data_IF_421873495269
#
_entry.id   IF_421873495269
#
_cell.length_a   1.000
_cell.length_b   1.000
_cell.length_c   1.000
_cell.angle_alpha   90.00
_cell.angle_beta   90.00
_cell.angle_gamma   90.00
#
_symmetry.space_group_name_H-M   'P 1'
#
loop_
_entity.id
_entity.type
_entity.pdbx_description
1 polymer ?
#
# COMPACT_ATOMS: atom_id res chain seq x y z
N UNK A 1 7.29 -22.05 -6.76
CA UNK A 1 6.23 -21.46 -8.04
C UNK A 1 6.51 -20.05 -7.49
N UNK A 2 6.69 -19.08 -7.87
CA UNK A 2 6.35 -17.84 -7.77
C UNK A 2 5.35 -17.02 -7.87
N UNK A 3 4.44 -17.32 -6.92
CA UNK A 3 2.84 -16.14 -7.33
C UNK A 3 3.19 -14.77 -7.09
N UNK A 4 3.74 -14.13 -8.08
CA UNK A 4 3.79 -12.55 -8.46
C UNK A 4 2.55 -12.35 -8.61
N UNK A 5 1.76 -11.25 -8.02
CA UNK A 5 0.75 -10.82 -8.41
C UNK A 5 0.78 -9.65 -9.18
N UNK A 6 0.59 -9.93 -10.26
CA UNK A 6 0.93 -9.91 -11.35
C UNK A 6 0.36 -8.50 -12.26
N UNK A 7 0.94 -7.37 -11.53
CA UNK A 7 1.18 -6.13 -11.80
C UNK A 7 1.92 -6.17 -12.96
N UNK A 8 1.74 -5.88 -14.18
CA UNK A 8 2.74 -6.13 -15.30
C UNK A 8 3.37 -4.04 -15.18
N UNK A 9 4.48 -4.28 -14.91
CA UNK A 9 5.56 -2.62 -15.16
C UNK A 9 5.02 -2.00 -13.94
N UNK A 10 5.88 -2.66 -12.78
CA UNK A 10 5.59 -1.31 -11.54
C UNK A 10 7.41 -1.30 -11.58
N UNK A 11 8.21 -0.41 -11.81
CA UNK A 11 9.71 0.05 -11.09
C UNK A 11 9.99 -0.17 -10.29
N UNK A 12 11.02 -0.78 -9.67
CA UNK A 12 11.13 -1.30 -7.96
C UNK A 12 11.15 0.27 -7.25
N UNK A 13 11.10 1.44 -8.23
CA UNK A 13 11.27 2.46 -7.04
C UNK A 13 10.62 3.01 -6.45
N UNK A 14 9.15 2.18 -5.95
CA UNK A 14 7.73 2.31 -5.22
C UNK A 14 6.87 0.97 -4.90
N UNK A 15 8.05 0.54 -4.12
CA UNK A 15 7.70 -1.00 -3.65
C UNK A 15 8.06 -0.68 -1.91
N UNK A 16 6.79 -1.49 -1.38
CA UNK A 16 7.05 -1.00 0.13
C UNK A 16 7.29 -2.81 0.60
N UNK A 17 8.28 -2.62 0.99
CA UNK A 17 8.06 -4.63 1.81
C UNK A 17 7.87 -4.43 3.09
N UNK A 18 7.46 -5.30 3.84
CA UNK A 18 7.26 -5.42 5.38
C UNK A 18 6.34 -6.91 5.43
N UNK A 19 6.89 -7.48 7.01
CA UNK A 19 6.17 -8.32 7.59
C UNK A 19 5.12 -7.90 8.76
N UNK A 20 3.84 -8.70 8.59
CA UNK A 20 2.90 -8.92 9.64
C UNK A 20 2.35 -10.50 10.28
N UNK A 21 1.93 -10.28 11.24
CA UNK A 21 1.54 -11.51 11.92
C UNK A 21 0.45 -12.83 10.60
N UNK A 22 0.64 -13.60 10.72
CA UNK A 22 -0.31 -14.32 9.56
C UNK A 22 -1.79 -14.09 10.08
N UNK A 23 -2.10 -14.02 11.44
CA UNK A 23 -3.75 -13.83 11.41
C UNK A 23 -4.40 -12.51 10.98
N UNK A 24 -5.15 -13.03 9.94
CA UNK A 24 -5.75 -11.81 9.27
C UNK A 24 -5.55 -10.65 8.68
N UNK A 25 -4.04 -10.49 7.88
CA UNK A 25 -3.24 -9.58 7.35
C UNK A 25 -4.27 -9.55 5.70
N UNK A 26 -4.97 -10.43 5.58
CA UNK A 26 -5.38 -10.26 4.13
C UNK A 26 -6.63 -9.21 4.59
N UNK A 27 -7.55 -9.85 5.88
CA UNK A 27 -8.73 -9.64 6.03
C UNK A 27 -8.76 -8.16 6.82
N UNK A 28 -7.60 -7.70 7.45
CA UNK A 28 -7.42 -6.47 7.89
C UNK A 28 -6.79 -5.29 6.63
N UNK A 29 -6.38 -5.75 5.62
CA UNK A 29 -6.17 -4.79 4.44
C UNK A 29 -7.25 -4.97 3.20
N UNK A 30 -7.86 -5.96 3.32
CA UNK A 30 -9.45 -5.55 2.49
C UNK A 30 -10.33 -5.28 3.18
N UNK A 31 -10.58 -4.81 4.94
CA UNK A 31 -11.29 -4.73 5.31
C UNK A 31 -10.90 -2.82 5.63
N UNK A 32 -9.37 -2.31 5.39
CA UNK A 32 -9.32 -1.38 6.17
C UNK A 32 -9.41 -0.31 4.38
N UNK A 33 -9.33 -0.98 3.32
CA UNK A 33 -9.59 -0.58 1.72
C UNK A 33 -11.00 0.05 1.79
N UNK A 34 -11.65 -1.07 2.37
CA UNK A 34 -13.16 -1.23 1.85
C UNK A 34 -13.99 -0.04 3.47
N UNK A 35 -13.51 0.23 4.55
CA UNK A 35 -13.57 0.88 5.11
C UNK A 35 -13.57 2.76 4.59
N UNK A 36 -12.08 2.76 4.08
CA UNK A 36 -11.78 4.31 2.87
C UNK A 36 -12.58 4.22 1.91
N UNK A 37 -13.49 3.67 1.14
CA UNK A 37 -13.98 3.47 -0.45
C UNK A 37 -14.72 4.89 -0.05
N UNK A 38 -14.69 5.72 0.90
CA UNK A 38 -15.85 7.01 0.52
C UNK A 38 -15.18 8.54 0.50
N UNK A 39 -15.38 9.56 0.61
CA UNK A 39 -14.71 10.74 1.00
C UNK A 39 -14.36 11.23 2.31
N UNK A 40 -15.33 10.53 3.50
CA UNK A 40 -15.37 11.67 4.56
C UNK A 40 -14.07 11.35 4.57
N UNK A 41 -13.06 10.20 4.88
CA UNK A 41 -11.67 10.18 5.29
C UNK A 41 -10.79 11.05 4.93
N UNK A 42 -11.02 12.34 4.05
CA UNK A 42 -10.51 13.34 3.25
C UNK A 42 -10.67 14.51 3.74
N UNK A 43 -12.27 14.84 3.99
CA UNK A 43 -12.88 16.16 4.21
C UNK A 43 -12.08 16.91 5.07
N UNK A 44 -11.22 16.49 6.05
CA UNK A 44 -10.46 17.73 7.01
C UNK A 44 -8.66 17.81 6.27
N UNK A 45 -9.10 17.38 4.75
CA UNK A 45 -7.52 16.88 4.26
C UNK A 45 -6.83 15.70 5.08
N UNK A 46 -5.64 15.26 4.26
CA UNK A 46 -5.12 14.26 4.02
C UNK A 46 -5.34 13.24 2.83
N UNK A 47 -5.14 11.68 3.03
CA UNK A 47 -5.40 10.95 1.59
C UNK A 47 -5.98 9.26 2.65
N UNK A 48 -6.72 9.40 3.78
CA UNK A 48 -7.23 8.14 3.82
C UNK A 48 -8.36 8.31 3.59
N UNK A 49 -8.31 8.09 2.43
CA UNK A 49 -10.02 7.89 1.39
C UNK A 49 -10.10 7.37 0.35
N UNK A 50 -11.20 7.39 -0.56
CA UNK A 50 -11.26 7.06 -1.97
C UNK A 50 -10.58 5.64 -2.36
N UNK A 51 -10.31 4.61 -1.54
CA UNK A 51 -9.54 3.53 -1.67
C UNK A 51 -11.06 2.80 -2.52
N UNK A 52 -10.85 1.91 -3.88
CA UNK A 52 -11.22 0.66 -4.52
C UNK A 52 -10.64 -0.35 -4.18
N UNK A 53 -11.59 -1.29 -3.59
CA UNK A 53 -10.92 -3.15 -3.93
C UNK A 53 -11.55 -3.35 -5.43
N UNK A 54 -10.66 -4.04 -6.23
CA UNK A 54 -10.87 -4.22 -7.28
C UNK A 54 -10.60 -5.93 -7.78
N UNK A 55 -9.93 -6.85 -6.52
CA UNK A 55 -9.93 -8.35 -6.37
C UNK A 55 -9.26 -8.62 -5.00
N UNK A 56 -9.76 -9.66 -4.66
CA UNK A 56 -8.47 -10.31 -3.50
C UNK A 56 -9.00 -12.20 -3.24
N UNK A 57 -7.41 -12.49 -3.19
CA UNK A 57 -6.96 -13.74 -3.33
C UNK A 57 -6.37 -14.06 -1.83
N UNK A 58 -5.90 -14.63 -1.53
CA UNK A 58 -5.35 -15.98 -0.48
C UNK A 58 -4.09 -14.94 -0.58
N UNK A 59 -3.40 -14.89 -1.57
CA UNK A 59 -1.74 -14.24 -1.87
C UNK A 59 -1.47 -12.91 -2.36
N UNK A 60 -2.81 -12.49 -2.90
CA UNK A 60 -2.72 -11.32 -3.61
C UNK A 60 -3.69 -10.09 -3.44
N UNK A 61 -4.03 -8.93 -3.08
CA UNK A 61 -4.71 -7.87 -3.02
C UNK A 61 -4.37 -6.81 -4.18
N UNK A 62 -5.51 -6.55 -5.17
CA UNK A 62 -5.08 -5.86 -6.13
C UNK A 62 -6.63 -4.72 -6.02
N UNK A 63 -5.82 -3.51 -5.50
CA UNK A 63 -6.77 -1.90 -5.22
C UNK A 63 -6.55 -0.45 -5.75
N UNK A 64 -7.24 0.53 -5.91
CA UNK A 64 -6.82 1.34 -6.07
C UNK A 64 -6.58 2.73 -5.12
N UNK A 65 -6.33 3.93 -5.34
CA UNK A 65 -6.18 5.20 -4.30
C UNK A 65 -6.87 6.13 -5.64
N UNK A 66 -7.67 7.05 -5.22
CA UNK A 66 -7.77 8.07 -5.82
C UNK A 66 -7.32 9.67 -5.36
N UNK A 67 -6.66 10.59 -4.92
CA UNK A 67 -6.43 11.47 -5.00
C UNK A 67 -7.23 12.65 -5.83
N UNK A 68 -8.42 13.15 -5.10
CA UNK A 68 -9.43 14.18 -5.65
C UNK A 68 -8.40 15.44 -5.58
N UNK A 69 -7.61 15.52 -4.43
CA UNK A 69 -7.01 17.19 -4.36
C UNK A 69 -5.67 17.02 -5.15
N UNK A 70 -5.30 15.99 -5.54
CA UNK A 70 -4.33 15.67 -6.41
C UNK A 70 -4.76 15.22 -8.07
N UNK A 71 -5.75 15.47 -8.13
CA UNK A 71 -5.94 14.53 -9.60
C UNK A 71 -5.14 13.91 -10.25
N UNK A 72 -5.15 12.39 -9.03
CA UNK A 72 -4.11 11.51 -9.36
C UNK A 72 -4.89 10.37 -8.61
N UNK A 73 -4.46 8.77 -9.70
CA UNK A 73 -4.90 7.53 -9.67
C UNK A 73 -3.73 6.85 -8.86
N UNK A 74 -3.54 5.94 -8.36
CA UNK A 74 -2.37 5.04 -7.95
C UNK A 74 -3.15 3.40 -7.94
N UNK A 75 -2.51 2.81 -8.93
CA UNK A 75 -2.44 1.46 -8.73
C UNK A 75 -2.07 1.07 -7.25
N UNK A 76 -2.62 -0.25 -6.58
CA UNK A 76 -1.94 -1.17 -5.36
C UNK A 76 -1.91 -2.34 -5.89
N UNK A 77 -0.92 -2.83 -5.63
CA UNK A 77 -0.81 -4.34 -5.24
C UNK A 77 -0.41 -4.80 -4.31
N UNK A 78 -0.59 -5.55 -3.13
CA UNK A 78 -0.09 -6.27 -2.27
C UNK A 78 0.32 -8.09 -2.20
N UNK A 79 1.32 -8.53 -2.49
CA UNK A 79 1.36 -9.79 -2.46
C UNK A 79 2.24 -10.40 -1.25
N UNK A 80 1.35 -11.18 -0.66
CA UNK A 80 1.22 -12.12 0.24
C UNK A 80 1.80 -13.37 0.12
N UNK A 81 3.33 -13.61 0.90
CA UNK A 81 4.00 -14.82 0.39
C UNK A 81 3.94 -15.11 2.33
N UNK A 82 3.52 -16.36 2.42
CA UNK A 82 3.57 -17.03 3.53
C UNK A 82 5.37 -17.68 3.87
N UNK A 83 6.06 -16.87 5.12
CA UNK A 83 7.05 -16.81 4.98
C UNK A 83 7.30 -18.61 6.13
N UNK A 84 7.68 -19.36 5.33
CA UNK A 84 8.08 -20.98 5.79
C UNK A 84 8.65 -21.21 7.40
N UNK A 85 8.19 -22.09 8.33
CA UNK A 85 8.31 -21.87 9.50
C UNK A 85 7.96 -21.34 10.49
N UNK A 86 7.23 -19.80 9.94
CA UNK A 86 6.67 -19.03 11.05
C UNK A 86 5.65 -18.52 11.11
N UNK A 87 4.94 -17.86 11.51
CA UNK A 87 3.64 -17.29 11.71
C UNK A 87 3.90 -15.89 11.14
N UNK A 88 4.68 -15.48 10.52
CA UNK A 88 4.68 -14.13 9.83
C UNK A 88 4.48 -14.15 8.15
N UNK A 89 3.60 -13.24 7.78
CA UNK A 89 3.67 -13.33 6.17
C UNK A 89 4.49 -12.01 5.97
N UNK A 90 5.28 -12.35 4.95
CA UNK A 90 6.34 -11.19 3.98
C UNK A 90 4.86 -10.68 3.32
N UNK A 91 4.74 -9.25 3.02
CA UNK A 91 3.91 -8.61 2.25
C UNK A 91 5.02 -7.44 1.39
N UNK A 92 4.22 -7.58 0.15
CA UNK A 92 4.88 -6.92 -0.87
C UNK A 92 3.71 -5.73 -0.86
N UNK A 93 3.83 -4.62 -0.80
CA UNK A 93 3.29 -3.63 -1.17
C UNK A 93 3.75 -2.86 -2.96
N UNK A 94 2.97 -2.48 -3.42
CA UNK A 94 3.29 -1.69 -4.82
C UNK A 94 2.39 -0.37 -5.08
N UNK A 95 2.73 0.50 -5.00
CA UNK A 95 1.71 1.51 -5.49
C UNK A 95 2.60 2.01 -6.84
N UNK A 96 1.58 2.27 -7.99
CA UNK A 96 2.26 2.96 -9.55
C UNK A 96 0.92 4.37 -9.71
N UNK A 97 1.82 5.04 -10.40
CA UNK A 97 0.38 6.38 -10.16
C UNK A 97 0.33 5.92 -12.00
N UNK A 98 -1.14 5.99 -12.13
CA UNK A 98 -1.11 6.60 -13.63
C UNK A 98 -0.84 7.30 -14.29
N UNK A 99 -0.57 8.33 -14.04
CA UNK A 99 -0.02 9.43 -14.32
C UNK A 99 1.26 9.31 -14.96
N UNK A 100 1.69 9.05 -15.94
CA UNK A 100 2.79 8.92 -16.73
C UNK A 100 3.89 9.99 -16.32
N UNK A 101 5.12 9.71 -16.11
CA UNK A 101 6.35 10.41 -15.61
C UNK A 101 6.68 11.80 -14.31
N UNK A 102 5.81 11.33 -13.02
CA UNK A 102 6.65 11.87 -12.11
C UNK A 102 7.37 10.61 -11.14
N UNK A 103 8.34 10.99 -11.88
CA UNK A 103 10.29 9.95 -10.82
C UNK A 103 10.11 10.12 -9.69
N UNK A 104 9.94 11.50 -9.24
CA UNK A 104 9.26 11.94 -7.60
C UNK A 104 8.38 12.21 -7.37
N UNK A 105 7.50 11.78 -6.87
CA UNK A 105 5.79 11.84 -6.47
C UNK A 105 5.49 12.48 -5.54
N UNK A 106 6.50 12.75 -4.52
CA UNK A 106 6.88 13.57 -3.26
C UNK A 106 6.52 12.47 -1.87
N UNK A 107 6.71 11.18 -2.31
CA UNK A 107 6.44 10.22 -1.69
C UNK A 107 5.02 9.77 -1.80
N UNK A 108 3.83 9.81 -2.64
CA UNK A 108 2.65 9.64 -2.50
C UNK A 108 2.33 7.84 -2.77
N UNK A 109 3.42 7.17 -3.73
CA UNK A 109 3.57 5.92 -3.88
C UNK A 109 3.74 5.63 -1.95
N UNK A 110 4.30 5.60 -1.39
CA UNK A 110 4.49 5.59 -0.35
C UNK A 110 3.36 5.57 0.90
N UNK A 111 2.86 6.66 0.86
CA UNK A 111 1.90 7.19 1.77
C UNK A 111 0.58 6.16 1.37
N UNK A 112 0.45 5.87 -0.10
CA UNK A 112 -0.87 5.60 -0.34
C UNK A 112 -0.82 4.30 0.11
N UNK A 113 0.58 3.48 0.98
CA UNK A 113 0.31 1.70 1.11
C UNK A 113 0.73 2.28 2.49
N UNK A 114 1.34 3.28 2.86
CA UNK A 114 1.49 3.75 4.56
C UNK A 114 0.37 3.69 5.42
N UNK A 115 -0.58 4.48 4.53
CA UNK A 115 -1.80 4.96 5.04
C UNK A 115 -2.65 3.80 5.72
N UNK A 116 -2.42 2.60 4.34
CA UNK A 116 -3.44 1.31 4.84
C UNK A 116 -2.86 0.73 6.19
N UNK A 117 -1.77 0.87 6.03
CA UNK A 117 -1.44 -0.23 7.05
C UNK A 117 -1.79 0.44 8.77
N UNK A 118 -1.03 2.05 8.67
CA UNK A 118 -1.52 2.59 9.79
C UNK A 118 -2.94 3.05 10.30
N UNK A 119 -3.69 2.89 9.00
CA UNK A 119 -5.45 3.27 9.30
C UNK A 119 -5.73 2.06 10.37
N UNK A 120 -5.01 0.70 10.17
CA UNK A 120 -5.79 -0.16 11.31
C UNK A 120 -4.99 -0.45 12.64
N UNK A 121 -3.94 -0.12 13.16
CA UNK A 121 -2.77 0.10 13.62
C UNK A 121 -1.79 -0.84 13.53
N UNK A 122 -1.81 -1.93 12.03
CA UNK A 122 -1.01 -2.57 11.99
C UNK A 122 0.86 -2.02 12.07
N UNK A 123 0.95 -0.71 12.29
CA UNK A 123 2.24 -0.58 12.86
C UNK A 123 2.56 -1.22 14.37
N UNK A 124 1.67 -1.06 15.71
CA UNK A 124 1.63 -1.47 16.45
C UNK A 124 1.84 -3.33 17.17
N UNK A 125 1.63 -3.74 16.18
CA UNK A 125 1.27 -5.14 16.25
C UNK A 125 2.21 -6.23 15.87
N UNK A 126 3.81 -5.59 15.42
CA UNK A 126 4.87 -6.45 15.00
C UNK A 126 5.09 -6.04 13.76
N UNK A 127 4.33 -4.89 12.63
CA UNK A 127 5.10 -4.40 11.58
C UNK A 127 6.07 -4.46 11.69
N UNK A 128 6.98 -4.77 10.95
CA UNK A 128 8.55 -4.57 10.15
C UNK A 128 9.04 -3.72 8.49
N UNK A 129 8.77 -2.77 8.79
CA UNK A 129 9.38 -2.04 7.19
C UNK A 129 10.97 -2.18 7.08
N UNK A 130 10.98 -2.95 5.76
CA UNK A 130 12.09 -3.71 4.97
C UNK A 130 11.83 -2.47 3.68
N UNK A 131 11.66 -0.83 3.41
CA UNK A 131 12.09 -0.32 3.06
C UNK A 131 13.04 0.78 3.18
N UNK A 132 13.55 1.59 1.48
CA UNK A 132 14.74 2.49 1.81
C UNK A 132 13.82 3.75 0.88
N UNK A 133 15.07 4.45 0.54
CA UNK A 133 15.02 5.28 -1.25
C UNK A 133 15.52 4.18 -2.17
N UNK A 134 15.95 3.30 -2.44
CA UNK A 134 16.17 2.59 -3.51
C UNK A 134 15.14 1.60 -3.40
N UNK A 135 13.91 0.88 -2.72
CA UNK A 135 13.03 0.65 -3.07
C UNK A 135 11.72 1.69 -3.39
N UNK A 136 11.73 2.47 -2.26
CA UNK A 136 10.45 3.22 -2.14
C UNK A 136 11.54 5.04 -2.47
N UNK A 137 11.63 5.35 -3.55
CA UNK A 137 11.84 6.54 -3.76
C UNK A 137 11.12 7.93 -3.06
N UNK A 138 12.19 8.93 -2.41
CA UNK A 138 11.48 9.88 -1.60
C UNK A 138 10.68 9.38 -0.46
N UNK A 139 11.38 8.04 0.30
CA UNK A 139 10.54 7.18 1.63
C UNK A 139 10.70 8.42 2.87
N UNK A 140 12.29 8.88 2.71
CA UNK A 140 12.99 9.67 3.79
C UNK A 140 12.11 11.01 3.97
N UNK A 141 11.58 11.48 3.11
CA UNK A 141 11.05 12.98 3.01
C UNK A 141 9.29 12.80 2.47
N UNK A 142 8.90 11.40 2.82
CA UNK A 142 7.38 11.36 2.64
C UNK A 142 6.69 11.83 3.45
N UNK A 143 5.58 12.76 3.34
CA UNK A 143 5.02 13.11 4.29
C UNK A 143 3.16 12.70 4.02
N UNK A 144 3.27 11.92 5.15
CA UNK A 144 1.86 10.98 4.97
C UNK A 144 0.64 11.51 5.46
N UNK A 145 0.82 12.80 6.34
CA UNK A 145 -0.48 13.61 6.66
C UNK A 145 -1.11 14.22 5.67
N UNK A 146 -0.15 14.59 4.58
CA UNK A 146 -0.51 15.58 3.02
C UNK A 146 -0.98 14.36 2.10
N UNK A 147 -0.62 13.35 2.11
CA UNK A 147 0.08 12.17 1.09
C UNK A 147 -0.82 11.14 1.80
#
# INVERSE_FOLDING_TARGET
MLGICLMATADPLHAQLFGIPCQDVLIVLVNQIKAWRSVSGCIAGGEKCMYELISSTPSCIIAKHTSRRWNTVQDLSFDLVPTEGSSVFRVTGISVSETWAMLADKGTNYCTLYNLIEGRGLVDVGYKEFTNEWICLEHSTANCTIY
#
